data_IF_300646214855
#
_entry.id   IF_300646214855
#
_cell.length_a   1.000
_cell.length_b   1.000
_cell.length_c   1.000
_cell.angle_alpha   90.00
_cell.angle_beta   90.00
_cell.angle_gamma   90.00
#
_symmetry.space_group_name_H-M   'P 1'
#
loop_
_entity.id
_entity.type
_entity.pdbx_description
1 polymer ?
#
# COMPACT_ATOMS: atom_id res chain seq x y z
N UNK A 1 -21.79 20.90 -1.42
CA UNK A 1 -21.29 19.96 -2.54
C UNK A 1 -21.02 19.23 -1.55
N UNK A 2 -21.40 17.54 -1.04
CA UNK A 2 -20.22 17.02 0.29
C UNK A 2 -19.09 16.41 -0.71
N UNK A 3 -18.37 16.96 -0.15
CA UNK A 3 -16.69 16.47 -0.35
C UNK A 3 -17.06 15.43 0.02
N UNK A 4 -16.93 14.05 -0.74
CA UNK A 4 -17.35 12.65 -0.14
C UNK A 4 -15.87 12.63 0.15
N UNK A 5 -15.17 11.80 1.51
CA UNK A 5 -13.92 11.58 1.90
C UNK A 5 -13.63 10.44 0.68
N UNK A 6 -12.61 9.87 -0.02
CA UNK A 6 -12.75 9.16 -0.90
C UNK A 6 -12.10 8.23 -0.58
N UNK A 7 -13.11 7.09 0.46
CA UNK A 7 -12.64 5.71 1.17
C UNK A 7 -12.46 4.86 0.25
N UNK A 8 -12.20 4.74 -0.58
CA UNK A 8 -12.23 3.48 -1.94
C UNK A 8 -10.20 4.09 -2.12
N UNK A 9 -10.04 4.84 -2.14
CA UNK A 9 -8.60 5.24 -1.95
C UNK A 9 -7.70 5.61 -0.91
N UNK A 10 -8.31 5.59 -0.28
CA UNK A 10 -8.00 5.53 1.32
C UNK A 10 -7.44 3.86 1.91
N UNK A 11 -8.58 3.37 1.49
CA UNK A 11 -8.34 2.12 2.05
C UNK A 11 -7.57 0.93 1.46
N UNK A 12 -7.53 1.19 0.07
CA UNK A 12 -6.75 0.70 -0.98
C UNK A 12 -5.13 1.05 -1.13
N UNK A 13 -4.94 2.38 -0.67
CA UNK A 13 -3.64 3.00 -0.88
C UNK A 13 -2.50 2.23 0.89
N UNK A 14 -3.88 2.29 1.70
CA UNK A 14 -3.08 1.84 3.08
C UNK A 14 -2.91 0.19 3.02
N UNK A 15 -4.07 -0.50 2.20
CA UNK A 15 -3.70 -1.96 2.08
C UNK A 15 -2.48 -2.47 1.32
N UNK A 16 -2.66 -1.97 0.09
CA UNK A 16 -1.55 -1.79 -1.22
C UNK A 16 0.20 -1.36 -0.26
N UNK A 17 -0.17 -0.70 0.23
CA UNK A 17 1.27 0.38 0.98
C UNK A 17 2.01 -1.11 1.52
N UNK A 18 0.54 -1.29 3.30
CA UNK A 18 1.42 -2.41 3.98
C UNK A 18 2.03 -3.22 3.85
N UNK A 19 0.84 -4.38 2.70
CA UNK A 19 1.15 -5.50 1.88
C UNK A 19 2.77 -5.28 1.20
N UNK A 20 2.63 -4.50 -0.05
CA UNK A 20 3.94 -4.17 -0.63
C UNK A 20 5.21 -4.02 0.29
N UNK A 21 5.12 -3.02 0.89
CA UNK A 21 6.50 -2.20 1.98
C UNK A 21 6.92 -3.49 2.77
N UNK A 22 6.13 -4.14 3.53
CA UNK A 22 6.05 -5.21 4.29
C UNK A 22 6.74 -6.38 3.52
N UNK A 23 6.17 -7.14 2.41
CA UNK A 23 7.37 -8.13 1.96
C UNK A 23 8.50 -7.72 1.12
N UNK A 24 8.78 -6.19 0.91
CA UNK A 24 10.03 -5.72 0.72
C UNK A 24 11.15 -6.08 1.94
N UNK A 25 10.47 -5.07 3.16
CA UNK A 25 11.31 -4.94 3.64
C UNK A 25 11.45 -6.65 4.92
N UNK A 26 10.72 -6.98 5.19
CA UNK A 26 10.96 -8.62 5.17
C UNK A 26 11.80 -9.30 4.61
N UNK A 27 11.66 -9.09 2.84
CA UNK A 27 12.51 -10.17 1.97
C UNK A 27 14.02 -9.17 2.51
N UNK A 28 14.08 -8.04 1.92
CA UNK A 28 15.10 -7.35 2.11
C UNK A 28 16.42 -7.87 3.15
N UNK A 29 15.22 -8.03 4.18
CA UNK A 29 15.88 -8.07 5.68
C UNK A 29 16.50 -9.89 6.12
N UNK A 30 15.78 -10.37 5.19
CA UNK A 30 15.98 -11.88 5.10
C UNK A 30 17.16 -12.32 4.33
N UNK A 31 17.51 -11.19 4.17
CA UNK A 31 19.02 -11.24 2.90
C UNK A 31 19.90 -10.49 3.23
N UNK A 32 20.04 -9.32 4.07
CA UNK A 32 20.96 -8.67 4.46
C UNK A 32 20.75 -8.14 5.79
N UNK A 33 22.05 -8.39 6.60
CA UNK A 33 22.18 -7.56 7.93
C UNK A 33 22.17 -6.57 8.08
N UNK A 34 22.21 -5.46 7.15
CA UNK A 34 22.38 -4.08 6.96
C UNK A 34 21.21 -3.29 7.25
N UNK A 35 21.00 -2.74 8.32
CA UNK A 35 20.09 -1.82 8.43
C UNK A 35 19.49 -0.56 7.33
N UNK A 36 20.94 -0.19 6.98
CA UNK A 36 21.09 0.94 6.08
C UNK A 36 20.43 0.69 4.50
N UNK A 37 20.72 -0.65 3.81
CA UNK A 37 20.19 -1.51 2.60
C UNK A 37 18.25 -1.48 3.26
N UNK A 38 18.10 -1.75 4.24
CA UNK A 38 16.50 -2.29 4.90
C UNK A 38 16.02 -0.68 4.61
N UNK A 39 15.89 0.29 5.28
CA UNK A 39 15.53 1.44 5.55
C UNK A 39 15.84 2.29 4.16
N UNK A 40 16.69 2.31 3.67
CA UNK A 40 16.78 2.79 1.86
C UNK A 40 16.13 2.36 0.93
N UNK A 41 15.83 1.01 1.25
CA UNK A 41 15.05 0.68 0.21
C UNK A 41 13.77 0.40 -0.05
N UNK A 42 12.97 0.63 1.91
CA UNK A 42 12.00 0.73 2.20
C UNK A 42 11.04 2.53 1.65
N UNK A 43 12.62 3.03 2.02
CA UNK A 43 12.17 4.54 1.30
C UNK A 43 11.78 5.05 -0.07
N UNK A 44 12.66 4.36 -1.00
CA UNK A 44 12.62 4.38 -2.31
C UNK A 44 11.49 3.40 -2.68
N UNK A 45 10.83 2.51 -2.01
CA UNK A 45 9.75 1.97 -2.26
C UNK A 45 8.22 2.61 -2.54
N UNK A 46 8.60 3.08 -1.06
CA UNK A 46 7.32 4.21 -0.38
C UNK A 46 6.77 4.99 -1.05
N UNK A 47 7.88 5.74 -1.39
CA UNK A 47 7.95 6.95 -2.53
C UNK A 47 7.23 6.80 -3.77
N UNK A 48 8.47 6.13 -4.21
CA UNK A 48 7.93 5.90 -5.64
C UNK A 48 6.64 5.03 -6.22
N UNK A 49 6.26 3.96 -4.98
CA UNK A 49 4.65 3.64 -5.09
C UNK A 49 3.69 4.75 -5.01
N UNK A 50 3.87 5.23 -4.00
CA UNK A 50 3.16 6.31 -3.95
C UNK A 50 2.59 7.22 -4.85
N UNK A 51 3.99 7.38 -5.56
CA UNK A 51 3.84 8.80 -6.39
C UNK A 51 3.30 7.69 -7.46
N UNK A 52 3.50 6.41 -8.34
CA UNK A 52 3.09 5.11 -8.93
C UNK A 52 1.43 5.29 -8.97
N UNK A 53 0.99 5.22 -7.73
CA UNK A 53 -0.13 5.11 -7.60
C UNK A 53 -1.58 6.11 -7.16
N UNK A 54 -0.76 7.68 -6.89
CA UNK A 54 -1.25 8.10 -7.09
C UNK A 54 -1.94 8.60 -8.48
N UNK A 55 -0.45 8.58 -9.51
CA UNK A 55 -0.63 9.30 -11.26
C UNK A 55 -1.26 7.70 -11.55
N UNK A 56 -1.42 6.74 -11.51
CA UNK A 56 -2.08 5.55 -11.42
C UNK A 56 -3.69 5.74 -11.57
N UNK A 57 -4.18 6.47 -10.23
CA UNK A 57 -5.48 6.57 -9.84
C UNK A 57 -6.04 7.99 -11.13
N UNK A 58 -5.05 8.84 -10.89
CA UNK A 58 -5.35 10.44 -11.72
C UNK A 58 -5.39 9.94 -13.15
N UNK A 59 -4.74 9.12 -13.89
CA UNK A 59 -4.83 8.80 -15.27
C UNK A 59 -5.62 8.02 -15.61
N UNK A 60 -6.16 6.72 -14.51
CA UNK A 60 -6.90 6.13 -14.78
C UNK A 60 -8.30 6.67 -14.97
N UNK A 61 -8.81 7.65 -13.96
CA UNK A 61 -10.40 8.35 -14.01
C UNK A 61 -10.18 9.26 -15.31
N UNK A 62 -9.44 10.00 -15.79
CA UNK A 62 -8.96 10.96 -16.99
C UNK A 62 -9.18 10.10 -18.17
N UNK A 63 -8.55 8.82 -18.05
CA UNK A 63 -9.14 7.61 -19.31
C UNK A 63 -10.72 7.13 -19.33
N UNK A 64 -11.07 6.94 -18.03
CA UNK A 64 -12.13 6.75 -18.38
C UNK A 64 -13.51 8.03 -18.46
N UNK A 65 -12.86 9.12 -18.77
CA UNK A 65 -13.78 10.13 -19.15
C UNK A 65 -13.85 10.03 -20.43
N UNK A 66 -12.38 10.17 -20.91
CA UNK A 66 -12.24 10.11 -22.25
C UNK A 66 -12.73 8.91 -23.28
N UNK A 67 -13.12 7.98 -22.70
CA UNK A 67 -13.94 7.00 -23.05
C UNK A 67 -15.54 7.65 -22.97
N UNK A 68 -15.70 7.88 -22.12
CA UNK A 68 -17.16 8.46 -21.71
C UNK A 68 -17.62 9.42 -22.61
N UNK A 69 -16.72 10.05 -22.99
CA UNK A 69 -16.46 11.36 -24.11
C UNK A 69 -16.57 10.90 -25.51
N UNK A 70 -16.15 9.55 -25.86
CA UNK A 70 -15.89 9.21 -27.22
C UNK A 70 -17.38 8.24 -27.29
N UNK A 71 -18.15 7.85 -26.45
CA UNK A 71 -19.52 7.45 -26.18
C UNK A 71 -20.76 8.98 -26.06
N UNK A 72 -20.15 9.51 -26.79
CA UNK A 72 -21.20 10.85 -26.37
C UNK A 72 -21.73 11.16 -24.85
N UNK A 73 -21.27 10.62 -23.90
CA UNK A 73 -21.62 10.88 -22.62
C UNK A 73 -20.61 12.12 -21.83
N UNK A 74 -20.50 13.49 -22.54
CA UNK A 74 -19.45 14.42 -22.74
C UNK A 74 -20.34 15.45 -22.01
N UNK A 75 -19.38 15.96 -21.44
CA UNK A 75 -19.74 17.58 -21.03
C UNK A 75 -18.95 18.30 -20.07
N UNK A 76 -18.68 19.94 -20.18
CA UNK A 76 -17.69 20.21 -19.82
C UNK A 76 -17.27 20.71 -18.64
N UNK A 77 -19.07 21.00 -17.71
CA UNK A 77 -18.79 21.19 -16.34
C UNK A 77 -19.14 19.54 -16.14
N UNK A 78 -19.26 18.42 -15.96
CA UNK A 78 -18.44 17.19 -15.93
C UNK A 78 -17.47 16.64 -16.17
N UNK A 79 -17.13 17.07 -17.02
CA UNK A 79 -15.25 16.82 -17.48
C UNK A 79 -14.50 17.54 -16.58
N UNK A 80 -14.96 18.80 -16.00
CA UNK A 80 -14.36 19.44 -15.05
C UNK A 80 -14.25 18.81 -13.86
N UNK A 81 -15.41 18.46 -13.32
CA UNK A 81 -15.80 17.59 -12.05
C UNK A 81 -15.19 16.47 -11.88
N UNK A 82 -14.75 15.32 -12.92
CA UNK A 82 -14.27 14.38 -12.95
C UNK A 82 -13.12 14.98 -12.82
N UNK A 83 -12.56 16.04 -13.39
CA UNK A 83 -10.69 16.15 -13.18
C UNK A 83 -10.36 16.45 -11.83
N UNK A 84 -11.40 17.53 -11.03
CA UNK A 84 -10.94 17.54 -10.13
C UNK A 84 -11.20 16.68 -8.85
N UNK A 85 -12.06 15.64 -9.42
CA UNK A 85 -12.40 14.75 -8.30
C UNK A 85 -11.11 13.80 -8.37
N UNK A 86 -10.72 13.33 -9.33
CA UNK A 86 -9.00 12.51 -9.71
C UNK A 86 -8.08 13.07 -8.98
N UNK A 87 -8.09 14.26 -8.61
CA UNK A 87 -6.60 14.93 -8.01
C UNK A 87 -6.69 14.69 -6.81
N UNK A 88 -8.35 14.74 -6.01
CA UNK A 88 -8.43 14.69 -4.73
C UNK A 88 -8.17 13.31 -4.35
N UNK A 89 -8.93 12.32 -5.25
CA UNK A 89 -8.66 10.40 -5.02
C UNK A 89 -7.28 10.36 -5.36
N UNK A 90 -6.54 11.11 -6.11
CA UNK A 90 -4.90 10.61 -5.90
C UNK A 90 -4.22 11.13 -5.39
N UNK A 91 -4.51 12.41 -4.41
CA UNK A 91 -3.64 13.03 -3.60
C UNK A 91 -3.86 12.06 -1.95
N UNK A 92 -4.95 11.31 -1.88
CA UNK A 92 -5.61 10.72 -0.74
C UNK A 92 -5.10 8.90 -1.05
N UNK A 93 -4.95 8.97 -2.03
CA UNK A 93 -4.19 7.30 -2.71
C UNK A 93 -2.85 7.18 -2.04
N UNK A 94 -1.93 8.61 -2.53
CA UNK A 94 -0.44 8.76 -2.17
C UNK A 94 -0.34 8.96 -1.09
N UNK A 95 -0.85 9.37 -0.10
CA UNK A 95 -0.87 9.99 1.36
C UNK A 95 -1.23 8.69 2.16
N UNK A 96 -2.30 7.93 1.50
CA UNK A 96 -2.66 6.83 2.66
C UNK A 96 -1.50 5.65 1.86
N UNK A 97 -1.11 5.64 0.83
CA UNK A 97 -0.04 4.75 0.63
C UNK A 97 1.30 5.11 1.84
N UNK A 98 1.76 6.43 1.78
CA UNK A 98 3.19 6.33 2.74
C UNK A 98 3.11 6.44 4.06
N UNK A 99 1.62 6.53 4.51
CA UNK A 99 1.21 6.48 5.95
C UNK A 99 1.28 4.57 6.08
N UNK A 100 0.34 4.28 5.01
CA UNK A 100 0.43 2.73 5.40
C UNK A 100 2.15 2.24 5.55
N UNK A 101 3.02 2.37 4.82
CA UNK A 101 4.34 1.82 4.30
C UNK A 101 5.32 2.19 5.86
N UNK A 102 4.55 3.76 6.07
CA UNK A 102 5.90 3.94 7.42
C UNK A 102 5.35 3.18 8.55
N UNK A 103 3.66 2.03 8.70
CA UNK A 103 3.65 1.33 9.40
C UNK A 103 4.98 -0.07 9.67
N UNK A 104 4.60 -0.32 8.51
CA UNK A 104 5.85 -1.51 8.34
C UNK A 104 7.34 -1.49 8.06
N UNK A 105 7.58 0.12 7.98
CA UNK A 105 8.87 0.04 8.63
C UNK A 105 9.66 0.65 9.70
N UNK A 106 8.53 1.17 10.71
CA UNK A 106 8.82 1.71 11.86
C UNK A 106 9.52 0.55 12.83
N UNK A 107 9.39 -0.88 13.11
CA UNK A 107 10.50 -1.60 13.65
C UNK A 107 12.14 -0.99 13.32
N UNK A 108 12.38 -1.00 11.97
CA UNK A 108 13.12 -1.17 11.58
C UNK A 108 14.51 -0.32 12.23
N UNK A 109 13.49 1.06 12.56
CA UNK A 109 14.46 2.52 12.33
C UNK A 109 15.20 2.16 14.01
N UNK A 110 14.29 0.81 14.97
CA UNK A 110 14.85 1.10 15.94
C UNK A 110 15.76 -0.28 16.31
N UNK A 111 15.13 -1.44 15.92
CA UNK A 111 15.72 -2.86 16.04
C UNK A 111 16.63 -3.22 14.33
N UNK A 112 17.41 -4.03 15.16
CA UNK A 112 18.47 -4.76 14.02
C UNK A 112 17.62 -5.95 13.21
N UNK A 113 18.21 -5.63 11.85
CA UNK A 113 16.79 -6.26 10.58
C UNK A 113 16.09 -7.47 11.34
N UNK A 114 17.28 -8.64 11.52
CA UNK A 114 16.61 -9.91 12.05
C UNK A 114 15.82 -9.51 13.20
N UNK A 115 15.93 -8.97 13.97
CA UNK A 115 14.77 -8.78 15.15
C UNK A 115 13.48 -8.14 14.47
N UNK A 116 13.61 -6.79 14.19
CA UNK A 116 12.31 -6.02 13.18
C UNK A 116 11.60 -6.70 12.86
N UNK A 117 11.73 -7.84 11.60
CA UNK A 117 10.97 -9.00 11.41
C UNK A 117 9.98 -8.70 11.89
N UNK A 118 9.73 -9.19 12.74
CA UNK A 118 8.64 -9.90 13.58
C UNK A 118 7.51 -8.66 13.93
N UNK A 119 7.93 -7.91 14.97
CA UNK A 119 7.38 -6.66 15.33
C UNK A 119 6.79 -6.14 13.78
N UNK A 120 7.73 -6.05 13.29
CA UNK A 120 7.03 -5.45 11.84
C UNK A 120 6.00 -6.07 11.01
N UNK A 121 5.66 -7.60 10.86
CA UNK A 121 4.54 -8.42 10.68
C UNK A 121 3.47 -8.22 11.33
N UNK A 122 3.88 -8.49 12.80
CA UNK A 122 3.05 -7.81 13.81
C UNK A 122 1.93 -6.86 14.11
N UNK A 123 2.73 -5.48 13.54
CA UNK A 123 2.44 -4.51 13.61
C UNK A 123 1.07 -4.00 12.13
N UNK A 124 1.89 -4.70 11.19
CA UNK A 124 1.29 -4.61 9.99
C UNK A 124 0.13 -5.20 9.46
N UNK A 125 0.21 -7.05 10.61
CA UNK A 125 -0.88 -7.47 9.95
C UNK A 125 -2.45 -7.25 11.24
N UNK A 126 -2.03 -6.29 12.46
CA UNK A 126 -2.89 -5.72 13.23
C UNK A 126 -3.15 -4.91 12.53
N UNK A 127 -2.65 -3.78 11.82
CA UNK A 127 -3.06 -2.44 11.31
C UNK A 127 -4.41 -2.93 9.73
N UNK A 128 -3.69 -3.66 9.14
CA UNK A 128 -4.44 -4.47 8.13
C UNK A 128 -6.05 -4.58 8.68
N UNK A 129 -5.83 -5.79 9.50
CA UNK A 129 -7.12 -6.19 10.50
C UNK A 129 -8.00 -5.70 10.79
N UNK A 130 -7.45 -4.33 11.58
CA UNK A 130 -7.85 -2.77 11.67
C UNK A 130 -8.78 -2.42 10.62
N UNK A 131 -7.77 -1.71 9.35
CA UNK A 131 -8.45 -1.45 8.22
C UNK A 131 -9.43 -2.35 8.11
N UNK A 132 -9.32 -3.69 7.42
CA UNK A 132 -10.08 -3.95 7.27
C UNK A 132 -11.80 -4.81 8.30
N UNK A 133 -11.21 -4.23 9.26
CA UNK A 133 -12.35 -4.46 10.07
C UNK A 133 -13.56 -3.06 9.74
N UNK A 134 -12.42 -1.66 9.93
CA UNK A 134 -13.11 -0.74 9.35
C UNK A 134 -13.62 -0.57 8.17
N UNK A 135 -13.11 -1.25 7.21
CA UNK A 135 -13.90 -1.48 6.04
C UNK A 135 -14.73 -2.19 5.90
N UNK A 136 -15.34 -3.26 6.39
CA UNK A 136 -16.04 -4.02 6.63
C UNK A 136 -17.53 -3.61 7.66
N UNK A 137 -17.35 -2.47 8.70
CA UNK A 137 -18.36 -2.27 9.18
C UNK A 137 -18.89 -1.40 8.09
N UNK A 138 -17.76 -0.13 7.72
CA UNK A 138 -18.44 0.85 6.18
C UNK A 138 -19.25 0.31 5.58
N UNK A 139 -19.02 -0.99 4.92
CA UNK A 139 -19.60 -1.66 3.98
C UNK A 139 -21.02 -2.66 3.99
N UNK A 140 -21.14 -2.36 5.10
CA UNK A 140 -22.36 -3.18 6.20
C UNK A 140 -22.08 -4.58 5.98
N UNK A 141 -20.84 -5.36 5.99
CA UNK A 141 -20.84 -7.01 5.59
C UNK A 141 -20.03 -7.33 7.10
N UNK A 142 -19.74 -8.45 7.16
CA UNK A 142 -18.64 -8.72 8.28
C UNK A 142 -17.42 -8.01 8.61
N UNK A 143 -17.49 -7.43 9.38
CA UNK A 143 -16.21 -6.59 9.94
C UNK A 143 -15.15 -7.50 10.32
N UNK A 144 -14.97 -8.81 11.22
CA UNK A 144 -14.02 -9.50 11.42
C UNK A 144 -14.25 -10.60 10.38
N UNK A 145 -14.36 -10.59 9.61
CA UNK A 145 -14.43 -11.49 7.92
C UNK A 145 -13.03 -10.80 7.36
N UNK A 146 -13.53 -9.23 7.02
CA UNK A 146 -13.40 -8.66 6.18
C UNK A 146 -11.99 -8.05 6.37
N UNK A 147 -11.73 -7.90 8.43
CA UNK A 147 -9.88 -7.79 8.68
C UNK A 147 -9.25 -9.12 8.41
N UNK A 148 -9.91 -10.34 8.64
CA UNK A 148 -9.26 -11.42 8.74
C UNK A 148 -8.58 -11.72 7.10
N UNK A 149 -9.40 -11.22 6.15
CA UNK A 149 -8.95 -11.24 4.72
C UNK A 149 -7.98 -10.56 4.34
N UNK A 150 -7.71 -9.38 5.12
CA UNK A 150 -6.52 -8.19 4.42
C UNK A 150 -5.52 -9.01 5.55
N UNK A 151 -5.72 -9.23 7.10
CA UNK A 151 -4.42 -9.55 7.29
C UNK A 151 -3.60 -10.92 6.77
N UNK A 152 -4.63 -11.74 6.44
CA UNK A 152 -4.18 -12.98 5.73
C UNK A 152 -3.31 -12.49 4.29
N UNK A 153 -3.83 -11.82 3.63
CA UNK A 153 -2.76 -10.91 2.57
C UNK A 153 -1.38 -10.50 2.85
N UNK A 154 -1.53 -10.03 3.88
CA UNK A 154 -0.01 -8.98 4.44
C UNK A 154 0.85 -10.30 4.87
N UNK A 155 0.55 -11.64 5.76
CA UNK A 155 0.79 -12.63 5.89
C UNK A 155 1.96 -13.36 5.11
N UNK A 156 1.11 -13.48 4.02
CA UNK A 156 1.45 -13.91 2.66
C UNK A 156 2.19 -13.36 2.34
N UNK A 157 2.45 -11.96 1.92
CA UNK A 157 3.15 -10.62 1.43
C UNK A 157 4.64 -11.09 2.20
N UNK A 158 4.56 -11.22 3.03
CA UNK A 158 5.74 -11.04 4.22
C UNK A 158 6.18 -13.11 4.55
N UNK A 159 5.33 -13.42 4.12
CA UNK A 159 6.00 -15.13 4.28
C UNK A 159 6.74 -14.90 2.75
N UNK A 160 6.26 -14.77 1.21
CA UNK A 160 6.99 -14.62 0.11
C UNK A 160 8.33 -13.53 -0.05
N UNK A 161 8.13 -12.21 0.89
CA UNK A 161 9.34 -11.81 0.70
C UNK A 161 10.58 -12.04 1.64
N UNK A 162 10.10 -13.17 2.71
CA UNK A 162 11.11 -13.85 3.78
C UNK A 162 11.41 -14.42 2.70
N UNK A 163 11.03 -15.92 2.11
CA UNK A 163 11.21 -16.72 1.41
C UNK A 163 11.65 -16.03 0.06
N UNK A 164 11.72 -15.27 -0.61
CA UNK A 164 12.55 -14.78 -1.78
C UNK A 164 14.18 -13.82 -1.14
N UNK A 165 13.90 -13.65 -0.09
CA UNK A 165 14.95 -12.75 0.24
C UNK A 165 16.01 -13.90 1.16
N UNK A 166 15.95 -14.68 1.30
CA UNK A 166 16.29 -15.83 2.38
C UNK A 166 17.06 -16.34 0.88
N UNK A 167 16.43 -17.12 -0.45
CA UNK A 167 16.73 -17.45 -1.30
C UNK A 167 18.03 -17.00 -2.12
N UNK A 168 17.88 -15.58 -2.75
CA UNK A 168 18.59 -14.20 -3.20
C UNK A 168 19.91 -14.12 -2.21
N UNK A 169 19.73 -14.38 -0.99
CA UNK A 169 20.58 -14.22 -0.33
C UNK A 169 21.83 -15.53 -0.69
N UNK A 170 21.36 -16.72 -0.35
CA UNK A 170 22.36 -18.09 -0.75
C UNK A 170 22.77 -18.17 -2.38
N UNK A 171 21.72 -17.68 -3.34
CA UNK A 171 22.39 -17.82 -5.20
C UNK A 171 22.99 -16.44 -5.24
N UNK A 172 22.41 -15.45 -5.14
CA UNK A 172 23.08 -13.88 -5.35
C UNK A 172 24.28 -13.06 -4.51
N UNK A 173 24.54 -13.51 -3.73
CA UNK A 173 25.28 -13.34 -2.62
C UNK A 173 26.02 -13.73 -2.24
N UNK A 174 26.80 -14.98 -3.07
CA UNK A 174 27.99 -15.67 -3.10
C UNK A 174 28.83 -14.75 -2.89
N UNK A 175 30.09 -14.97 -2.53
CA UNK A 175 31.52 -13.73 -2.40
C UNK A 175 31.88 -13.98 -3.92
#
# INVERSE_FOLDING_TARGET
MRNQFPVRETIFGLEDSIVSTLGVVVGIAAGTDSRYIVLLSAIVVVVVESLSMGAGTYLSNKSQMEIERAQGKSGFLRDRKIVAKSVTDSVFMAVSYILGGLTSVLPFFFLSPRDAIIPSVLISVLTLFYVGFAKGKMARINPFKSGLEMSTISLTAAGLGFVVGKLASVYLMKP
#
